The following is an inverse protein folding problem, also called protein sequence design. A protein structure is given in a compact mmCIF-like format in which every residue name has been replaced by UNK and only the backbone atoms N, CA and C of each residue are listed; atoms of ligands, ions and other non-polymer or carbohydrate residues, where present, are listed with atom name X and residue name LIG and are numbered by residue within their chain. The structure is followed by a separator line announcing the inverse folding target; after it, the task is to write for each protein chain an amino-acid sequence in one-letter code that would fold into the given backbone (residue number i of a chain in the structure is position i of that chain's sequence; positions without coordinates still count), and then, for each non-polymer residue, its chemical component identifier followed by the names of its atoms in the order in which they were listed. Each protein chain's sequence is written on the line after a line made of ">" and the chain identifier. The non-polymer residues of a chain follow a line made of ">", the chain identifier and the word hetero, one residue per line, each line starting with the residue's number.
data_IF_205198104955
#
_entry.id   IF_205198104955
#
_cell.length_a   1.000
_cell.length_b   1.000
_cell.length_c   1.000
_cell.angle_alpha   90.00
_cell.angle_beta   90.00
_cell.angle_gamma   90.00
#
_symmetry.space_group_name_H-M   'P 1'
#
loop_
_entity.id
_entity.type
_entity.pdbx_description
1 polymer ?
#
# COMPACT_ATOMS: atom_id res chain seq x y z
N UNK A 1 -28.85 40.12 -0.18
CA UNK A 1 -27.86 41.05 -1.16
C UNK A 1 -27.11 39.25 -1.49
N UNK A 2 -27.91 39.31 -3.04
CA UNK A 2 -27.88 37.81 -3.50
C UNK A 2 -27.86 38.22 -5.58
N UNK A 3 -27.35 38.98 -5.84
CA UNK A 3 -27.98 39.47 -7.58
C UNK A 3 -26.19 39.57 -7.65
N UNK A 4 -25.12 39.96 -6.71
CA UNK A 4 -23.86 40.34 -7.34
C UNK A 4 -23.18 39.45 -7.68
N UNK A 5 -23.00 37.63 -7.27
CA UNK A 5 -22.92 36.65 -7.40
C UNK A 5 -23.00 35.86 -8.54
N UNK A 6 -24.14 36.09 -9.17
CA UNK A 6 -24.52 35.39 -10.36
C UNK A 6 -24.26 36.08 -11.38
N UNK A 7 -23.29 37.58 -12.19
CA UNK A 7 -22.71 37.74 -12.98
C UNK A 7 -21.56 36.96 -13.16
N UNK A 8 -21.04 36.96 -12.03
CA UNK A 8 -19.28 36.20 -12.78
C UNK A 8 -19.62 34.59 -13.09
N UNK A 9 -20.57 34.53 -12.57
CA UNK A 9 -21.21 32.64 -12.39
C UNK A 9 -21.60 32.26 -13.95
N UNK A 10 -22.47 33.48 -14.72
CA UNK A 10 -22.81 33.47 -15.97
C UNK A 10 -21.85 33.91 -17.09
N UNK A 11 -20.81 34.59 -16.78
CA UNK A 11 -19.52 35.29 -17.56
C UNK A 11 -18.44 33.77 -17.68
N UNK A 12 -18.36 33.40 -16.59
CA UNK A 12 -17.86 31.81 -16.85
C UNK A 12 -18.19 30.58 -17.39
N UNK A 13 -19.76 30.65 -17.68
CA UNK A 13 -20.13 29.41 -18.25
C UNK A 13 -20.29 29.69 -20.18
N UNK A 14 -20.07 31.42 -20.23
CA UNK A 14 -19.70 31.82 -21.08
C UNK A 14 -18.33 32.04 -22.18
N UNK A 15 -17.54 31.63 -21.08
CA UNK A 15 -16.17 31.70 -21.56
C UNK A 15 -15.38 29.87 -21.37
N UNK A 16 -15.78 28.92 -20.83
CA UNK A 16 -15.94 27.43 -20.95
C UNK A 16 -16.51 26.87 -21.85
N UNK A 17 -16.36 26.76 -22.62
CA UNK A 17 -17.12 26.30 -24.40
C UNK A 17 -17.48 24.08 -23.91
N UNK A 18 -16.69 23.36 -22.61
CA UNK A 18 -17.00 22.46 -22.36
C UNK A 18 -17.91 22.24 -20.87
N UNK A 19 -18.77 23.44 -20.42
CA UNK A 19 -19.38 22.97 -19.45
C UNK A 19 -20.97 22.45 -19.78
N UNK A 20 -20.92 21.44 -19.85
CA UNK A 20 -22.22 20.91 -20.02
C UNK A 20 -23.38 20.83 -18.66
N UNK A 21 -24.21 21.10 -18.92
CA UNK A 21 -25.46 22.02 -17.74
C UNK A 21 -25.89 20.61 -16.14
N UNK A 22 -24.75 19.56 -16.45
CA UNK A 22 -25.09 18.07 -15.34
C UNK A 22 -24.00 18.35 -14.68
N UNK A 23 -22.70 19.09 -14.65
CA UNK A 23 -21.13 18.28 -13.67
C UNK A 23 -21.23 19.13 -12.94
N UNK A 24 -20.91 18.98 -11.82
CA UNK A 24 -21.02 20.00 -10.60
C UNK A 24 -19.98 20.91 -10.70
N UNK A 25 -19.69 22.09 -10.56
CA UNK A 25 -18.98 23.47 -11.19
C UNK A 25 -17.44 23.00 -10.70
N UNK A 26 -17.77 22.37 -9.50
CA UNK A 26 -16.10 21.85 -9.02
C UNK A 26 -15.56 21.12 -9.61
N UNK A 27 -15.90 20.19 -10.21
CA UNK A 27 -15.43 19.03 -11.40
C UNK A 27 -14.90 20.20 -12.40
N UNK A 28 -15.77 20.80 -13.27
CA UNK A 28 -15.23 21.95 -13.97
C UNK A 28 -14.34 22.78 -13.74
N UNK A 29 -13.73 23.56 -12.41
CA UNK A 29 -12.95 23.90 -11.72
C UNK A 29 -11.87 23.08 -11.81
N UNK A 30 -11.83 21.97 -11.13
CA UNK A 30 -10.69 21.04 -11.08
C UNK A 30 -9.97 20.69 -12.12
N UNK A 31 -10.75 20.12 -12.95
CA UNK A 31 -10.30 20.00 -14.75
C UNK A 31 -9.26 21.15 -15.65
N UNK A 32 -10.03 22.52 -15.29
CA UNK A 32 -9.42 23.31 -15.90
C UNK A 32 -7.84 23.68 -14.91
N UNK A 33 -8.20 23.73 -13.45
CA UNK A 33 -6.75 23.89 -12.49
C UNK A 33 -5.57 22.69 -13.13
N UNK A 34 -6.34 21.42 -13.05
CA UNK A 34 -5.01 20.64 -13.66
C UNK A 34 -5.10 20.71 -15.32
N UNK A 35 -5.53 21.65 -16.18
CA UNK A 35 -5.24 21.33 -17.60
C UNK A 35 -4.20 22.78 -17.89
N UNK A 36 -4.73 24.05 -16.77
CA UNK A 36 -3.77 25.22 -16.87
C UNK A 36 -2.42 24.41 -16.20
N UNK A 37 -2.26 23.69 -15.06
CA UNK A 37 -1.28 23.55 -14.43
C UNK A 37 -0.22 22.47 -15.35
N UNK A 38 -0.94 21.91 -16.24
CA UNK A 38 0.08 20.82 -17.22
C UNK A 38 0.40 21.59 -18.41
N UNK A 39 -0.41 23.00 -18.72
CA UNK A 39 -0.11 23.43 -19.97
C UNK A 39 1.21 24.28 -19.43
N UNK A 40 1.13 25.33 -17.72
CA UNK A 40 2.32 25.82 -17.32
C UNK A 40 3.42 25.27 -17.00
N UNK A 41 2.99 23.72 -16.80
CA UNK A 41 4.50 23.33 -16.71
C UNK A 41 5.14 22.13 -17.46
N UNK A 42 4.37 22.71 -18.79
CA UNK A 42 4.34 21.28 -19.80
C UNK A 42 5.46 21.98 -20.88
N UNK A 43 5.68 23.17 -20.70
CA UNK A 43 7.29 23.64 -21.22
C UNK A 43 8.91 22.95 -20.27
N UNK A 44 8.85 23.02 -19.28
CA UNK A 44 9.27 22.48 -17.99
C UNK A 44 10.20 20.58 -18.25
N UNK A 45 8.54 20.00 -18.28
CA UNK A 45 8.77 18.52 -18.21
C UNK A 45 9.07 18.25 -19.49
N UNK A 46 8.97 19.34 -21.12
CA UNK A 46 9.38 18.87 -22.28
C UNK A 46 11.25 19.23 -22.23
N UNK A 47 11.75 20.21 -21.70
CA UNK A 47 12.73 20.50 -21.74
C UNK A 47 13.91 19.54 -20.17
N UNK A 48 13.16 19.06 -19.68
CA UNK A 48 13.67 17.88 -19.00
C UNK A 48 14.15 16.95 -19.46
N UNK A 49 12.71 16.40 -20.07
CA UNK A 49 12.83 14.94 -20.88
C UNK A 49 13.95 14.96 -22.22
N UNK A 50 14.05 16.05 -22.46
CA UNK A 50 14.66 16.40 -23.97
C UNK A 50 16.66 16.49 -23.87
N UNK A 51 16.47 16.53 -22.46
CA UNK A 51 18.07 16.80 -21.77
C UNK A 51 18.28 15.15 -21.07
N UNK A 52 17.40 14.89 -21.08
CA UNK A 52 17.74 13.24 -20.78
C UNK A 52 17.95 12.30 -21.75
N UNK A 53 17.06 12.17 -22.97
CA UNK A 53 17.13 11.82 -24.24
C UNK A 53 18.81 12.41 -24.66
N UNK A 54 18.89 13.44 -25.20
CA UNK A 54 20.01 13.43 -25.66
C UNK A 54 21.41 13.76 -24.56
N UNK A 55 21.07 13.40 -23.37
CA UNK A 55 22.65 12.94 -22.37
C UNK A 55 23.12 11.38 -22.34
N UNK A 56 21.85 10.47 -22.90
CA UNK A 56 21.85 9.47 -22.95
C UNK A 56 22.66 8.35 -24.73
N UNK A 57 22.60 9.55 -25.58
CA UNK A 57 23.34 9.32 -26.75
C UNK A 57 24.76 10.17 -26.95
N UNK A 58 25.57 10.30 -25.63
CA UNK A 58 27.15 10.83 -25.47
C UNK A 58 27.37 9.68 -24.31
N UNK A 59 27.48 8.69 -25.09
CA UNK A 59 28.78 7.68 -24.77
C UNK A 59 30.01 8.11 -25.73
N UNK A 60 31.13 9.04 -25.34
CA UNK A 60 31.96 9.32 -25.80
C UNK A 60 32.63 7.78 -26.40
N UNK A 61 33.11 7.13 -27.17
CA UNK A 61 33.53 5.90 -27.80
C UNK A 61 35.45 6.48 -27.78
N UNK A 62 35.90 6.13 -27.09
CA UNK A 62 37.60 6.40 -27.14
C UNK A 62 37.67 5.79 -28.84
N UNK A 63 38.01 7.03 -29.42
CA UNK A 63 38.84 6.89 -30.63
C UNK A 63 40.13 7.23 -30.82
N UNK A 64 40.71 6.36 -30.24
CA UNK A 64 42.05 5.97 -30.76
C UNK A 64 42.65 5.76 -31.79
N UNK A 65 44.00 6.21 -32.58
CA UNK A 65 44.32 6.30 -33.91
C UNK A 65 43.73 6.23 -34.90
N UNK A 66 43.74 7.68 -35.77
CA UNK A 66 45.02 7.93 -36.91
C UNK A 66 45.31 8.79 -37.32
N UNK A 67 46.44 9.34 -37.38
CA UNK A 67 46.70 10.28 -38.69
C UNK A 67 47.02 9.68 -40.15
N UNK A 68 46.88 9.93 -41.02
CA UNK A 68 47.23 11.44 -41.93
C UNK A 68 46.83 11.24 -43.41
N UNK A 69 46.39 12.46 -44.11
CA UNK A 69 45.75 13.16 -44.71
C UNK A 69 46.19 12.77 -46.92
N UNK A 70 45.78 13.93 -47.47
CA UNK A 70 44.09 14.35 -47.85
C UNK A 70 44.88 13.91 -49.28
N UNK A 71 43.07 13.67 -50.09
CA UNK A 71 43.19 13.87 -51.36
C UNK A 71 42.04 14.02 -52.11
N UNK A 72 41.14 15.48 -52.64
CA UNK A 72 40.66 15.78 -53.53
C UNK A 72 38.74 15.75 -53.41
N UNK A 73 38.64 17.05 -53.19
CA UNK A 73 37.44 17.84 -53.81
C UNK A 73 36.59 17.31 -54.63
N UNK A 74 35.02 17.33 -54.43
CA UNK A 74 34.06 18.40 -55.51
C UNK A 74 33.38 17.01 -55.61
N UNK A 75 32.10 17.15 -55.44
CA UNK A 75 30.87 17.75 -56.11
C UNK A 75 29.49 17.52 -55.32
N UNK A 76 28.92 18.83 -55.33
CA UNK A 76 27.62 19.26 -55.20
C UNK A 76 26.61 18.24 -54.23
N UNK A 77 25.17 19.26 -53.79
CA UNK A 77 24.48 18.97 -52.95
C UNK A 77 23.09 18.56 -54.49
N UNK A 78 22.35 17.30 -53.91
CA UNK A 78 20.89 17.23 -53.79
C UNK A 78 20.39 15.78 -53.74
N UNK A 79 19.02 15.53 -52.95
CA UNK A 79 18.39 15.27 -53.22
C UNK A 79 17.39 15.40 -51.52
N UNK A 80 16.02 15.68 -51.71
CA UNK A 80 14.93 15.73 -51.27
C UNK A 80 13.98 14.12 -51.57
N UNK A 81 13.68 13.77 -49.96
CA UNK A 81 12.48 12.54 -50.51
C UNK A 81 13.24 11.41 -50.47
N UNK A 82 12.91 10.56 -49.64
CA UNK A 82 12.67 9.12 -49.46
C UNK A 82 11.82 8.79 -47.93
N UNK A 83 10.43 8.78 -47.51
CA UNK A 83 9.73 8.44 -47.18
C UNK A 83 9.87 7.22 -46.28
N UNK A 84 9.03 7.30 -45.04
CA UNK A 84 8.68 5.98 -44.32
C UNK A 84 9.00 4.66 -44.97
N UNK A 85 9.74 3.78 -43.63
CA UNK A 85 9.43 2.97 -43.09
C UNK A 85 10.21 2.42 -42.05
N UNK A 86 9.59 2.19 -40.76
CA UNK A 86 10.17 1.28 -40.01
C UNK A 86 9.03 2.40 -38.43
N UNK A 87 8.06 1.32 -38.54
CA UNK A 87 7.56 0.39 -37.49
C UNK A 87 7.39 0.80 -36.02
N UNK A 88 5.88 0.70 -35.83
CA UNK A 88 4.78 0.35 -35.35
C UNK A 88 5.43 -0.46 -33.90
N UNK A 89 6.78 0.02 -33.03
CA UNK A 89 6.84 -0.86 -31.56
C UNK A 89 5.41 -0.75 -31.31
N UNK A 90 4.74 -1.99 -30.86
CA UNK A 90 3.54 -1.74 -29.51
C UNK A 90 4.04 -2.04 -28.09
N UNK A 91 4.24 -1.12 -27.69
CA UNK A 91 4.10 -0.62 -26.46
C UNK A 91 3.37 -1.62 -25.49
N UNK A 92 4.06 -2.42 -24.77
CA UNK A 92 3.07 -3.57 -23.91
C UNK A 92 2.49 -2.98 -22.82
N UNK A 93 1.29 -2.23 -22.48
CA UNK A 93 0.81 -1.88 -21.80
C UNK A 93 0.81 -2.47 -20.38
N UNK A 94 1.88 -3.66 -19.85
CA UNK A 94 1.68 -4.66 -18.96
C UNK A 94 2.40 -3.96 -18.01
N UNK A 95 3.22 -3.14 -18.22
CA UNK A 95 4.28 -2.86 -16.93
C UNK A 95 3.34 -1.68 -16.27
N UNK A 96 2.32 -1.75 -15.49
CA UNK A 96 2.10 -0.72 -14.58
C UNK A 96 2.79 -1.27 -13.51
N UNK A 97 3.67 -0.27 -12.72
CA UNK A 97 4.50 -0.74 -12.12
C UNK A 97 3.30 -0.50 -10.57
N UNK A 98 2.46 -1.70 -10.06
CA UNK A 98 1.80 -1.93 -8.72
C UNK A 98 2.18 -1.80 -7.86
N UNK A 99 1.95 -0.36 -7.29
CA UNK A 99 2.46 -0.20 -5.50
C UNK A 99 1.56 -1.29 -4.71
N UNK A 100 2.72 -2.19 -4.46
CA UNK A 100 1.91 -3.37 -3.35
C UNK A 100 1.68 -2.97 -1.99
N UNK A 101 0.25 -2.22 -1.73
CA UNK A 101 0.10 -1.68 -0.05
C UNK A 101 -0.94 -2.95 0.37
N UNK A 102 -0.53 -3.78 0.83
CA UNK A 102 -0.72 -4.61 1.06
C UNK A 102 -1.57 -4.19 2.61
N UNK A 103 -3.03 -4.12 2.49
CA UNK A 103 -3.96 -3.93 3.09
C UNK A 103 -5.43 -4.18 2.62
N UNK A 104 -6.32 -5.47 3.40
CA UNK A 104 -7.39 -5.84 2.90
C UNK A 104 -7.61 -7.01 1.86
N UNK A 105 -7.33 -7.88 1.41
CA UNK A 105 -7.45 -8.90 0.62
C UNK A 105 -8.83 -9.58 0.94
N UNK A 106 -9.35 -10.18 1.11
CA UNK A 106 -10.60 -11.23 1.57
C UNK A 106 -10.30 -12.34 1.42
N UNK A 107 -10.42 -13.60 2.51
CA UNK A 107 -9.93 -14.30 2.44
C UNK A 107 -10.82 -15.33 1.43
N UNK A 108 -9.93 -15.83 0.53
CA UNK A 108 -10.87 -16.51 -0.71
C UNK A 108 -10.12 -16.73 -2.06
N UNK A 109 -9.75 -15.60 -2.44
CA UNK A 109 -8.93 -15.76 -3.82
C UNK A 109 -7.29 -16.63 -3.69
N UNK A 110 -7.43 -17.25 -4.34
CA UNK A 110 -6.14 -18.75 -4.82
C UNK A 110 -5.51 -17.64 -5.79
N UNK A 111 -4.18 -16.83 -5.53
CA UNK A 111 -3.32 -16.39 -6.72
C UNK A 111 -3.09 -17.44 -7.49
N UNK A 112 -3.45 -17.12 -8.90
CA UNK A 112 -2.66 -17.94 -9.83
C UNK A 112 -1.15 -18.80 -9.88
N UNK A 113 -0.79 -20.20 -9.28
CA UNK A 113 0.50 -20.53 -8.98
C UNK A 113 1.61 -19.89 -10.21
N UNK A 114 2.66 -19.64 -10.16
CA UNK A 114 3.47 -19.53 -11.51
C UNK A 114 3.45 -20.85 -11.93
N UNK A 115 4.15 -20.57 -13.57
CA UNK A 115 4.06 -21.66 -14.33
C UNK A 115 5.45 -22.59 -13.87
N UNK A 116 5.15 -23.96 -13.38
CA UNK A 116 5.96 -25.14 -13.08
C UNK A 116 6.94 -24.95 -14.22
N UNK A 117 8.40 -25.16 -14.29
CA UNK A 117 9.82 -25.30 -15.12
C UNK A 117 9.64 -26.53 -15.84
N UNK A 118 10.07 -27.19 -17.03
CA UNK A 118 9.32 -28.03 -17.85
C UNK A 118 10.50 -29.36 -16.70
N UNK A 119 10.02 -30.23 -16.53
CA UNK A 119 10.77 -31.64 -16.12
C UNK A 119 12.25 -31.86 -17.15
N UNK A 120 13.31 -31.71 -16.63
CA UNK A 120 14.48 -32.21 -17.31
C UNK A 120 14.61 -33.83 -17.79
N UNK A 121 15.09 -33.53 -18.67
CA UNK A 121 15.44 -34.99 -19.18
C UNK A 121 16.36 -35.96 -18.74
N UNK A 122 15.52 -37.14 -18.43
CA UNK A 122 16.02 -38.15 -17.56
C UNK A 122 17.29 -38.70 -18.82
N UNK A 123 17.93 -38.85 -18.36
CA UNK A 123 19.30 -39.81 -19.08
C UNK A 123 19.52 -40.81 -18.44
N UNK A 124 18.97 -41.68 -18.26
CA UNK A 124 19.49 -43.49 -17.93
C UNK A 124 20.65 -43.87 -18.75
N UNK A 125 21.70 -43.87 -18.16
CA UNK A 125 22.63 -44.87 -18.48
C UNK A 125 23.44 -45.69 -17.55
N UNK A 126 22.92 -46.44 -17.29
CA UNK A 126 23.14 -47.71 -15.97
C UNK A 126 24.52 -47.99 -16.77
N UNK A 127 25.66 -48.09 -15.47
CA UNK A 127 26.67 -49.09 -15.72
C UNK A 127 26.38 -49.62 -14.08
N UNK A 128 26.25 -51.00 -13.58
CA UNK A 128 26.37 -51.71 -12.70
C UNK A 128 27.92 -51.92 -12.37
N UNK A 129 28.41 -51.83 -11.20
CA UNK A 129 28.49 -53.00 -10.09
C UNK A 129 29.06 -52.31 -8.78
N UNK A 130 28.82 -52.98 -8.15
CA UNK A 130 29.65 -53.45 -6.76
C UNK A 130 29.77 -52.92 -5.92
N UNK A 131 29.16 -53.54 -4.49
CA UNK A 131 30.14 -53.26 -3.18
C UNK A 131 29.81 -52.24 -2.30
N UNK A 132 29.04 -52.55 -1.36
CA UNK A 132 29.25 -52.25 -0.06
C UNK A 132 29.93 -51.26 0.61
N UNK A 133 29.64 -50.25 1.11
CA UNK A 133 30.26 -50.20 2.59
C UNK A 133 29.40 -49.14 3.42
N UNK A 134 28.69 -49.53 4.67
CA UNK A 134 29.11 -49.00 5.71
C UNK A 134 28.85 -47.49 6.16
N UNK A 135 27.93 -47.06 6.47
CA UNK A 135 27.39 -46.01 7.46
C UNK A 135 28.15 -46.75 8.41
N UNK A 136 29.89 -45.96 8.36
CA UNK A 136 30.77 -45.60 9.43
C UNK A 136 30.46 -44.21 10.63
N UNK A 137 29.92 -44.52 11.67
CA UNK A 137 29.78 -43.22 12.86
C UNK A 137 31.54 -43.10 12.56
N UNK A 138 31.89 -41.39 12.70
CA UNK A 138 33.05 -41.33 12.53
C UNK A 138 33.64 -41.40 14.13
N UNK A 139 33.06 -41.53 15.41
CA UNK A 139 32.70 -41.37 16.15
C UNK A 139 32.59 -42.84 17.37
N UNK A 140 32.30 -43.85 16.70
CA UNK A 140 32.13 -45.45 17.04
C UNK A 140 33.94 -45.91 17.59
N UNK A 141 34.26 -45.77 18.98
CA UNK A 141 35.62 -46.31 19.07
C UNK A 141 35.67 -47.46 18.20
N UNK A 142 36.41 -47.69 17.74
CA UNK A 142 36.81 -48.76 16.84
C UNK A 142 37.41 -50.06 17.72
N UNK A 143 37.75 -50.77 17.39
CA UNK A 143 37.98 -52.53 18.08
C UNK A 143 39.75 -51.92 18.43
N UNK A 144 39.31 -52.23 20.03
CA UNK A 144 41.36 -51.87 20.39
C UNK A 144 42.49 -52.29 19.44
N UNK A 145 43.19 -51.65 18.33
CA UNK A 145 44.28 -52.61 17.90
C UNK A 145 45.33 -52.85 19.43
N UNK A 146 45.43 -54.05 19.37
CA UNK A 146 46.46 -54.53 20.00
C UNK A 146 47.69 -53.32 20.17
N UNK A 147 48.29 -52.68 21.35
CA UNK A 147 49.57 -51.70 20.85
C UNK A 147 50.48 -52.12 20.59
N UNK A 148 50.96 -51.73 19.16
CA UNK A 148 52.04 -52.68 18.69
C UNK A 148 53.34 -52.44 19.03
N UNK A 149 53.53 -53.92 19.14
CA UNK A 149 55.24 -54.32 20.24
C UNK A 149 56.36 -52.84 20.11
N UNK A 150 57.09 -53.10 21.36
CA UNK A 150 57.49 -51.74 21.62
C UNK A 150 58.94 -51.83 20.40
N UNK A 151 58.70 -51.15 19.46
CA UNK A 151 60.18 -51.27 18.15
C UNK A 151 61.17 -50.95 18.79
N UNK A 152 62.22 -51.47 18.83
CA UNK A 152 63.67 -50.73 19.47
C UNK A 152 63.90 -50.29 19.15
N UNK A 153 64.36 -49.00 19.94
CA UNK A 153 64.41 -47.59 19.91
C UNK A 153 65.57 -47.51 19.05
N UNK A 154 65.10 -47.43 17.71
CA UNK A 154 65.76 -46.66 16.45
C UNK A 154 67.01 -45.96 16.94
N UNK A 155 68.25 -46.84 16.87
CA UNK A 155 69.58 -46.77 17.01
C UNK A 155 69.61 -45.16 16.33
N UNK A 156 70.23 -44.26 16.64
CA UNK A 156 70.19 -43.11 16.60
C UNK A 156 71.95 -43.34 15.31
N UNK A 157 71.23 -42.72 14.20
CA UNK A 157 72.38 -42.97 12.51
C UNK A 157 73.93 -43.16 12.89
N UNK A 158 74.29 -44.16 13.46
CA UNK A 158 75.70 -44.28 13.31
C UNK A 158 76.21 -44.00 11.81
N UNK A 159 77.53 -43.24 12.08
CA UNK A 159 77.94 -42.44 11.01
C UNK A 159 78.72 -43.46 10.25
N UNK A 160 78.29 -44.56 9.47
CA UNK A 160 78.77 -45.34 8.73
C UNK A 160 79.47 -44.21 7.45
N UNK A 161 80.60 -44.28 7.00
CA UNK A 161 81.46 -43.80 5.84
C UNK A 161 80.46 -44.18 4.58
N UNK A 162 79.40 -43.73 4.49
CA UNK A 162 78.90 -44.17 3.23
C UNK A 162 79.70 -43.32 1.73
N UNK A 163 79.42 -44.48 0.79
CA UNK A 163 80.22 -44.19 -0.32
C UNK A 163 79.80 -42.53 -0.85
N UNK A 164 80.69 -42.32 -1.51
CA UNK A 164 80.59 -40.62 -2.39
C UNK A 164 79.39 -40.22 -2.93
N UNK A 165 78.89 -41.35 -3.91
CA UNK A 165 77.93 -41.80 -4.70
C UNK A 165 77.02 -41.58 -3.91
N UNK A 166 76.57 -41.96 -2.59
CA UNK A 166 75.08 -42.48 -1.53
C UNK A 166 75.07 -40.83 -0.53
N UNK A 167 76.69 -40.52 -0.56
CA UNK A 167 76.69 -39.19 0.53
C UNK A 167 75.80 -37.80 -0.42
N UNK A 168 76.36 -37.93 -1.51
CA UNK A 168 75.06 -37.30 -2.74
C UNK A 168 74.18 -37.04 -2.55
N UNK A 169 73.91 -38.99 -2.80
CA UNK A 169 72.00 -38.73 -2.55
C UNK A 169 71.32 -38.50 -1.74
N UNK A 170 72.41 -38.77 -0.66
CA UNK A 170 71.53 -38.55 0.83
C UNK A 170 71.13 -37.02 1.14
N UNK A 171 72.58 -36.09 0.77
CA UNK A 171 72.30 -34.41 0.67
C UNK A 171 71.25 -34.18 0.24
N UNK A 172 71.03 -34.33 -1.16
CA UNK A 172 69.45 -34.05 -2.38
C UNK A 172 68.74 -34.38 -1.70
N UNK A 173 68.28 -35.60 -0.99
CA UNK A 173 67.22 -36.29 -0.39
C UNK A 173 66.93 -35.39 0.85
N UNK A 174 67.73 -34.92 1.71
CA UNK A 174 67.82 -33.87 2.61
C UNK A 174 67.67 -32.43 2.58
N UNK A 175 68.19 -32.20 0.92
CA UNK A 175 67.90 -30.71 0.77
C UNK A 175 66.14 -30.53 0.23
N UNK A 176 65.41 -31.80 -0.60
CA UNK A 176 64.12 -31.89 -0.88
C UNK A 176 63.10 -32.62 0.81
N UNK A 177 64.02 -32.71 1.72
CA UNK A 177 62.75 -32.25 2.99
C UNK A 177 63.01 -30.98 3.59
N UNK A 178 63.90 -31.05 3.64
CA UNK A 178 64.37 -29.14 4.03
C UNK A 178 63.59 -28.24 3.27
N UNK A 179 63.83 -28.43 1.49
CA UNK A 179 62.39 -27.95 1.15
C UNK A 179 61.21 -27.73 1.23
N UNK A 180 60.62 -28.99 1.63
CA UNK A 180 59.22 -29.50 1.62
C UNK A 180 58.70 -29.16 3.10
N UNK A 181 59.79 -29.27 4.20
CA UNK A 181 59.19 -28.74 5.84
C UNK A 181 59.65 -27.19 5.47
N UNK A 182 60.25 -26.48 4.78
CA UNK A 182 60.66 -25.32 4.57
C UNK A 182 58.58 -24.49 3.86
N UNK A 183 57.99 -25.12 2.77
CA UNK A 183 57.09 -24.71 2.39
C UNK A 183 56.04 -25.04 3.39
N UNK A 184 56.00 -25.88 3.91
CA UNK A 184 54.96 -25.82 5.28
C UNK A 184 54.94 -25.30 6.40
N UNK A 185 56.52 -24.69 6.93
CA UNK A 185 56.28 -23.67 7.47
C UNK A 185 56.15 -22.38 7.08
N UNK A 186 56.28 -22.22 5.60
CA UNK A 186 55.68 -20.57 4.86
C UNK A 186 54.20 -20.80 5.13
N UNK A 187 53.45 -21.83 4.72
CA UNK A 187 52.27 -21.67 4.52
C UNK A 187 51.46 -22.12 5.49
N UNK A 188 52.29 -22.51 6.92
CA UNK A 188 52.13 -21.98 8.26
C UNK A 188 51.83 -20.76 8.84
N UNK A 189 53.26 -20.43 8.37
CA UNK A 189 53.21 -18.91 8.79
C UNK A 189 52.12 -17.78 8.07
N UNK A 190 52.27 -18.28 6.61
CA UNK A 190 50.80 -17.57 5.74
C UNK A 190 49.60 -17.25 6.48
N UNK A 191 48.80 -19.12 7.24
CA UNK A 191 48.29 -19.33 7.64
C UNK A 191 48.01 -18.54 9.25
N UNK A 192 48.83 -18.24 9.92
CA UNK A 192 48.76 -17.40 11.20
C UNK A 192 48.85 -16.11 10.86
N UNK A 193 49.24 -15.46 9.93
CA UNK A 193 49.07 -14.10 9.21
C UNK A 193 47.90 -13.62 9.25
N UNK A 194 47.31 -14.57 8.31
CA UNK A 194 45.71 -14.46 7.63
C UNK A 194 44.37 -14.92 8.88
N UNK A 195 44.54 -15.61 9.67
CA UNK A 195 44.00 -15.81 10.85
C UNK A 195 44.27 -14.23 11.91
N UNK A 196 44.90 -13.70 11.58
CA UNK A 196 45.24 -12.97 13.15
C UNK A 196 44.63 -11.30 12.25
N UNK A 197 44.79 -11.61 10.71
CA UNK A 197 44.27 -10.51 10.17
C UNK A 197 42.84 -10.39 9.87
N UNK A 198 42.52 -11.76 9.97
CA UNK A 198 40.68 -11.75 9.87
C UNK A 198 40.09 -11.33 10.83
N UNK A 199 40.61 -11.53 12.32
CA UNK A 199 40.18 -10.95 13.63
C UNK A 199 39.60 -9.92 13.56
N UNK A 200 40.83 -8.99 13.17
CA UNK A 200 40.81 -7.65 13.24
C UNK A 200 39.79 -6.91 12.62
N UNK A 201 39.88 -7.71 10.94
CA UNK A 201 38.98 -7.35 9.93
C UNK A 201 37.29 -7.76 10.35
N UNK A 202 37.56 -8.82 11.09
CA UNK A 202 35.99 -9.19 11.73
C UNK A 202 35.36 -8.40 12.83
N UNK A 203 36.58 -8.05 13.69
CA UNK A 203 36.02 -6.82 14.68
C UNK A 203 35.24 -5.42 13.99
N UNK A 204 36.33 -5.20 13.00
CA UNK A 204 35.94 -4.02 12.06
C UNK A 204 34.87 -3.71 11.51
N UNK A 205 34.41 -4.58 10.97
CA UNK A 205 33.39 -5.22 10.25
C UNK A 205 32.06 -5.01 11.46
N UNK A 206 32.69 -5.85 12.46
CA UNK A 206 31.20 -6.08 13.59
C UNK A 206 30.90 -4.66 13.80
N UNK A 207 31.90 -4.06 14.83
CA UNK A 207 31.45 -2.78 15.24
C UNK A 207 30.82 -1.48 14.13
N UNK A 208 31.02 -1.79 12.90
CA UNK A 208 30.44 -0.79 11.54
C UNK A 208 28.87 -1.28 11.58
N UNK A 209 29.13 -2.87 11.47
CA UNK A 209 27.52 -3.50 11.56
C UNK A 209 26.61 -2.76 12.54
N UNK A 210 27.34 -2.84 14.07
CA UNK A 210 26.64 -2.47 15.10
C UNK A 210 26.16 -1.43 14.90
N UNK A 211 27.05 -0.02 14.51
CA UNK A 211 26.45 1.28 14.49
C UNK A 211 25.19 1.46 13.44
N UNK A 212 25.30 0.31 12.07
CA UNK A 212 24.25 0.66 11.33
C UNK A 212 22.90 0.13 12.04
N UNK A 213 22.98 -0.89 13.09
CA UNK A 213 21.85 -1.69 13.25
C UNK A 213 21.56 -0.85 14.32
N UNK A 214 22.28 -0.22 15.39
CA UNK A 214 21.70 0.95 16.18
C UNK A 214 21.15 2.27 15.39
N UNK A 215 21.51 2.28 14.40
CA UNK A 215 20.56 3.25 13.66
C UNK A 215 19.14 3.01 13.03
N UNK A 216 19.51 1.47 12.10
CA UNK A 216 18.22 1.51 12.32
C UNK A 216 17.00 0.74 12.81
N UNK A 217 17.35 0.59 13.97
CA UNK A 217 16.64 0.10 15.29
C UNK A 217 16.03 1.80 15.96
N UNK A 218 16.79 2.58 15.88
CA UNK A 218 16.13 4.17 16.08
C UNK A 218 15.50 4.60 14.73
N UNK A 219 15.03 4.12 13.44
CA UNK A 219 14.72 4.30 12.78
C UNK A 219 13.37 3.83 12.79
N UNK A 220 13.72 2.26 12.61
CA UNK A 220 12.39 1.74 12.99
C UNK A 220 11.25 1.53 14.39
N UNK A 221 12.05 2.11 15.39
CA UNK A 221 11.40 2.71 16.58
C UNK A 221 10.80 4.32 16.38
N UNK A 222 11.19 4.95 14.85
CA UNK A 222 10.65 5.95 15.34
C UNK A 222 9.24 6.31 14.35
N UNK A 223 9.43 4.86 13.40
CA UNK A 223 8.32 4.66 12.38
C UNK A 223 7.37 3.88 12.87
N UNK A 224 7.18 3.08 14.09
CA UNK A 224 6.44 2.70 14.55
C UNK A 224 5.60 3.57 15.65
N UNK A 225 6.03 4.83 16.40
CA UNK A 225 5.45 5.47 16.72
C UNK A 225 5.08 6.72 15.96
N UNK A 226 5.55 6.60 14.71
CA UNK A 226 4.44 7.93 13.81
C UNK A 226 3.16 6.95 13.40
N UNK A 227 3.48 5.41 12.98
CA UNK A 227 2.03 4.59 12.65
C UNK A 227 1.16 4.61 13.83
N UNK A 228 1.90 4.75 15.32
CA UNK A 228 1.09 4.59 16.67
C UNK A 228 0.28 5.76 16.88
N UNK A 229 1.10 6.76 16.33
CA UNK A 229 0.25 8.10 16.54
C UNK A 229 -0.71 8.22 15.47
N UNK A 230 -0.35 8.00 14.19
CA UNK A 230 -1.11 8.27 13.44
C UNK A 230 -2.56 7.06 13.56
N UNK A 231 -2.59 6.23 13.97
CA UNK A 231 -3.60 5.37 14.36
C UNK A 231 -4.68 5.80 15.63
N UNK A 232 -4.03 6.49 16.84
CA UNK A 232 -4.94 7.08 17.58
C UNK A 232 -5.19 8.43 17.52
N UNK A 233 -4.71 8.83 16.27
CA UNK A 233 -4.84 10.04 16.06
C UNK A 233 -6.42 9.91 15.37
N UNK A 234 -6.24 9.03 14.20
CA UNK A 234 -7.79 8.18 13.49
C UNK A 234 -8.69 7.70 14.34
N UNK A 235 -8.27 7.08 15.37
CA UNK A 235 -9.14 6.43 16.60
C UNK A 235 -10.11 7.47 17.21
N UNK A 236 -8.86 8.67 17.70
CA UNK A 236 -9.75 9.57 18.20
C UNK A 236 -10.49 10.25 17.76
N UNK A 237 -10.43 10.80 16.09
CA UNK A 237 -11.73 11.07 15.48
C UNK A 237 -12.63 10.36 15.53
N UNK A 238 -12.62 9.27 14.76
CA UNK A 238 -13.39 8.09 14.49
C UNK A 238 -14.31 7.55 16.37
N UNK A 239 -14.11 7.82 16.98
CA UNK A 239 -14.85 8.33 18.61
C UNK A 239 -15.38 9.48 18.61
N UNK A 240 -14.68 10.90 18.25
CA UNK A 240 -15.68 11.89 18.17
C UNK A 240 -16.76 12.13 17.21
N UNK A 241 -16.15 11.03 15.85
CA UNK A 241 -17.58 11.60 15.19
C UNK A 241 -18.55 10.31 15.79
N UNK A 242 -18.39 8.96 16.38
CA UNK A 242 -19.18 8.07 17.08
C UNK A 242 -20.00 8.99 18.47
N UNK A 243 -19.74 9.97 18.72
CA UNK A 243 -20.03 10.08 19.84
C UNK A 243 -20.86 11.81 19.50
N UNK A 244 -20.50 11.78 18.07
CA UNK A 244 -21.36 12.94 17.33
C UNK A 244 -22.62 12.65 16.93
N UNK A 245 -22.69 10.92 16.49
CA UNK A 245 -23.91 10.41 15.69
C UNK A 245 -24.68 9.97 17.21
N UNK A 246 -24.14 9.02 17.83
CA UNK A 246 -25.27 9.02 19.31
C UNK A 246 -25.70 10.26 19.79
N UNK A 247 -25.14 10.96 19.98
CA UNK A 247 -25.70 12.56 20.40
C UNK A 247 -26.94 12.66 19.69
N UNK A 248 -27.05 12.62 18.26
CA UNK A 248 -27.74 12.95 17.60
C UNK A 248 -28.67 12.08 17.37
N UNK A 249 -28.60 10.96 17.93
CA UNK A 249 -29.34 9.89 17.81
C UNK A 249 -30.69 9.56 18.82
N UNK A 250 -29.45 10.50 20.48
CA UNK A 250 -30.32 10.52 21.36
C UNK A 250 -31.35 11.45 21.50
N UNK A 251 -30.54 12.53 20.99
CA UNK A 251 -31.62 13.52 20.88
C UNK A 251 -32.90 13.06 20.29
N UNK A 252 -32.76 12.93 18.90
CA UNK A 252 -33.80 12.77 18.16
C UNK A 252 -34.56 11.61 18.96
N UNK A 253 -34.28 10.43 19.66
CA UNK A 253 -34.64 9.65 19.81
C UNK A 253 -35.87 10.08 21.19
N UNK A 254 -34.75 11.36 22.07
CA UNK A 254 -35.77 11.86 23.19
C UNK A 254 -36.93 12.58 22.99
N UNK A 255 -36.70 13.56 21.45
CA UNK A 255 -37.64 14.59 20.93
C UNK A 255 -38.49 13.74 20.17
N UNK A 256 -38.55 12.73 19.86
CA UNK A 256 -39.64 11.82 19.41
C UNK A 256 -40.75 11.21 20.24
N UNK A 257 -39.59 10.52 21.33
CA UNK A 257 -40.43 9.86 22.56
C UNK A 257 -41.46 10.95 23.61
N UNK A 258 -40.47 12.29 23.72
CA UNK A 258 -41.14 13.10 24.53
C UNK A 258 -42.62 14.26 23.38
N UNK A 259 -41.84 14.68 21.93
CA UNK A 259 -42.87 15.82 21.64
C UNK A 259 -43.84 14.65 20.65
N UNK A 260 -43.45 13.72 19.68
CA UNK A 260 -44.28 13.24 18.60
C UNK A 260 -43.55 13.29 17.86
N UNK A 261 -42.67 14.71 17.38
CA UNK A 261 -42.07 15.00 16.01
C UNK A 261 -40.88 16.03 16.55
N UNK A 262 -39.74 15.57 15.24
CA UNK A 262 -38.27 16.24 15.38
C UNK A 262 -38.17 16.99 14.05
N UNK A 263 -37.50 18.20 13.78
CA UNK A 263 -37.12 18.77 12.75
C UNK A 263 -35.58 18.58 12.60
N UNK A 264 -35.34 17.67 11.48
CA UNK A 264 -34.11 17.09 11.22
C UNK A 264 -33.22 18.24 10.74
N UNK A 265 -33.91 19.58 10.71
CA UNK A 265 -32.96 20.82 9.61
C UNK A 265 -32.43 21.09 11.08
N UNK A 266 -33.35 21.26 12.42
CA UNK A 266 -32.51 22.08 13.21
C UNK A 266 -31.35 20.78 14.10
N UNK A 267 -31.84 19.69 14.21
CA UNK A 267 -30.72 18.78 14.92
C UNK A 267 -29.51 18.67 13.54
N UNK A 268 -29.46 19.06 12.12
CA UNK A 268 -28.23 19.17 12.26
C UNK A 268 -27.67 20.57 12.03
N UNK A 269 -28.80 21.82 12.28
CA UNK A 269 -27.49 23.27 12.47
C UNK A 269 -27.08 22.91 14.07
N UNK A 270 -27.39 22.28 14.87
CA UNK A 270 -27.02 21.70 16.05
C UNK A 270 -25.56 21.27 16.29
N UNK A 271 -25.29 20.46 14.83
CA UNK A 271 -23.46 19.82 15.09
C UNK A 271 -23.02 20.44 13.67
N UNK A 272 -23.92 21.19 13.58
CA UNK A 272 -23.22 21.55 11.78
C UNK A 272 -22.95 20.80 10.54
N UNK A 273 -23.93 20.00 10.68
CA UNK A 273 -23.69 18.66 9.31
C UNK A 273 -24.85 19.14 8.73
N UNK A 274 -24.98 18.66 7.39
CA UNK A 274 -26.08 18.95 6.75
C UNK A 274 -27.49 18.13 6.89
N UNK A 275 -28.73 17.95 6.77
CA UNK A 275 -29.68 17.08 6.56
C UNK A 275 -29.80 15.73 6.37
N UNK A 276 -28.90 16.00 5.20
CA UNK A 276 -28.88 14.39 4.40
C UNK A 276 -27.57 13.73 5.28
N UNK A 277 -26.87 13.84 5.97
CA UNK A 277 -26.27 13.22 7.10
C UNK A 277 -27.43 13.09 8.34
N UNK A 278 -27.72 13.57 8.74
CA UNK A 278 -28.77 13.04 9.52
C UNK A 278 -30.00 12.36 9.43
N UNK A 279 -30.15 12.74 7.95
CA UNK A 279 -31.30 11.62 7.77
C UNK A 279 -31.13 10.00 7.40
N UNK A 280 -29.06 10.56 6.82
CA UNK A 280 -28.57 8.60 6.24
C UNK A 280 -28.76 8.06 7.70
N UNK A 281 -27.90 9.09 8.75
CA UNK A 281 -27.81 8.06 10.46
C UNK A 281 -28.74 7.60 10.87
N UNK A 282 -29.89 8.27 10.68
CA UNK A 282 -31.30 7.77 11.51
C UNK A 282 -31.50 6.44 10.49
N UNK A 283 -31.52 6.31 9.20
CA UNK A 283 -31.37 5.28 8.59
C UNK A 283 -30.64 3.71 8.76
N UNK A 284 -29.34 4.31 8.89
CA UNK A 284 -28.52 3.67 8.96
C UNK A 284 -28.68 3.14 11.10
N UNK A 285 -28.49 3.85 11.55
CA UNK A 285 -28.93 3.27 13.29
C UNK A 285 -30.49 2.42 13.42
N UNK A 286 -31.09 2.33 12.23
CA UNK A 286 -32.20 1.44 12.45
C UNK A 286 -33.82 2.19 13.36
N UNK A 287 -33.05 3.22 13.56
CA UNK A 287 -34.25 3.85 14.17
C UNK A 287 -35.81 4.05 14.12
N UNK A 288 -35.89 4.43 12.30
CA UNK A 288 -37.39 4.26 11.75
C UNK A 288 -37.42 2.20 11.69
N UNK A 289 -36.65 1.48 11.77
CA UNK A 289 -37.19 0.46 12.11
C UNK A 289 -37.83 0.08 13.52
N UNK A 290 -37.05 0.08 14.13
CA UNK A 290 -36.98 0.00 15.90
C UNK A 290 -38.25 0.41 16.22
N UNK A 291 -38.89 1.87 15.91
CA UNK A 291 -39.72 2.34 17.00
C UNK A 291 -40.56 2.42 16.09
N UNK A 292 -41.23 1.25 15.28
CA UNK A 292 -42.26 0.34 14.83
C UNK A 292 -42.91 -0.13 16.01
N UNK A 293 -43.22 -0.12 17.02
CA UNK A 293 -43.90 -0.46 17.87
C UNK A 293 -45.54 -0.81 17.74
N UNK A 294 -45.99 -1.90 17.79
CA UNK A 294 -47.22 -2.33 17.31
C UNK A 294 -48.18 -1.15 17.69
N UNK A 295 -48.90 -0.57 16.57
CA UNK A 295 -49.61 0.49 16.55
C UNK A 295 -49.01 2.33 16.46
N UNK A 296 -48.37 2.26 16.35
CA UNK A 296 -47.26 3.56 15.88
C UNK A 296 -46.12 3.52 14.54
N UNK A 297 -46.45 4.78 13.98
CA UNK A 297 -45.22 4.74 12.81
C UNK A 297 -44.45 5.71 12.51
N UNK A 298 -43.16 5.25 13.04
CA UNK A 298 -42.77 6.68 11.86
C UNK A 298 -42.51 7.29 10.32
N UNK A 299 -42.93 8.69 9.94
CA UNK A 299 -42.73 8.83 8.58
C UNK A 299 -41.70 10.01 8.35
N UNK A 300 -40.88 9.97 7.46
CA UNK A 300 -40.22 10.89 7.23
C UNK A 300 -41.00 11.94 5.98
N UNK A 301 -41.29 13.33 6.43
CA UNK A 301 -41.64 13.81 5.68
C UNK A 301 -40.92 14.71 4.46
N UNK A 302 -41.66 14.97 3.19
CA UNK A 302 -40.13 15.73 2.43
C UNK A 302 -40.10 16.96 2.97
N UNK A 303 -40.61 17.38 3.82
CA UNK A 303 -39.70 18.84 4.78
C UNK A 303 -38.68 18.54 5.23
N UNK A 304 -38.24 17.50 5.89
CA UNK A 304 -36.90 16.45 6.48
C UNK A 304 -37.66 16.85 8.21
N UNK A 305 -38.74 16.52 8.56
CA UNK A 305 -39.67 16.31 9.54
C UNK A 305 -39.88 14.62 10.14
N UNK A 306 -39.30 14.15 10.93
CA UNK A 306 -39.40 12.84 11.73
C UNK A 306 -40.57 12.91 12.47
N UNK A 307 -41.97 12.34 12.13
CA UNK A 307 -43.34 12.71 12.95
C UNK A 307 -43.44 10.95 13.21
N UNK A 308 -44.03 10.54 14.77
CA UNK A 308 -44.71 9.78 15.01
C UNK A 308 -46.06 9.43 15.30
N UNK A 309 -46.60 8.79 14.39
CA UNK A 309 -47.85 8.51 13.92
C UNK A 309 -48.79 7.42 14.98
N UNK A 310 -48.92 7.95 15.90
CA UNK A 310 -49.98 6.96 16.63
C UNK A 310 -51.55 6.59 16.93
N UNK A 311 -51.56 5.58 17.56
CA UNK A 311 -52.79 5.26 17.35
C UNK A 311 -54.25 6.38 17.68
N UNK A 312 -53.66 6.81 18.75
CA UNK A 312 -54.26 8.21 19.27
C UNK A 312 -54.50 9.21 18.57
N UNK A 313 -53.35 9.49 17.59
CA UNK A 313 -53.13 10.53 16.66
C UNK A 313 -53.87 10.33 15.58
N UNK A 314 -54.24 8.66 15.05
CA UNK A 314 -55.29 8.90 13.85
C UNK A 314 -56.76 8.82 14.21
N UNK A 315 -56.77 8.20 15.67
CA UNK A 315 -58.02 8.41 16.10
C UNK A 315 -58.99 9.39 16.07
N UNK A 316 -57.94 10.44 16.70
CA UNK A 316 -58.14 11.85 16.64
C UNK A 316 -58.30 12.55 15.27
N UNK A 317 -57.42 12.27 14.14
CA UNK A 317 -58.21 12.73 13.15
C UNK A 317 -58.82 12.29 12.54
N UNK A 318 -59.51 11.38 12.35
CA UNK A 318 -60.78 10.56 11.89
C UNK A 318 -61.94 10.92 12.32
N UNK A 319 -61.75 11.42 13.67
CA UNK A 319 -62.69 12.63 14.20
C UNK A 319 -62.85 13.59 14.15
N UNK A 320 -61.93 14.38 13.78
CA UNK A 320 -61.90 15.49 13.35
C UNK A 320 -62.33 15.62 12.12
N UNK A 321 -61.62 14.84 11.00
CA UNK A 321 -62.40 14.37 9.46
C UNK A 321 -63.56 14.11 9.49
N UNK A 322 -64.66 13.61 10.37
CA UNK A 322 -66.06 12.81 10.79
C UNK A 322 -66.71 14.63 10.18
N UNK A 323 -66.36 15.31 11.33
CA UNK A 323 -66.72 16.29 11.76
C UNK A 323 -66.67 17.35 10.40
N UNK A 324 -65.47 17.63 9.84
CA UNK A 324 -65.11 18.09 8.36
C UNK A 324 -66.23 17.21 7.66
N UNK A 325 -66.24 16.48 7.37
CA UNK A 325 -67.43 15.98 6.49
C UNK A 325 -68.61 16.11 6.57
N UNK A 326 -69.27 15.83 7.81
CA UNK A 326 -70.79 16.86 8.12
C UNK A 326 -71.26 18.25 7.74
N UNK A 327 -70.06 18.74 7.66
CA UNK A 327 -70.49 20.26 7.41
C UNK A 327 -70.02 20.39 5.66
N UNK A 328 -69.11 19.41 5.22
CA UNK A 328 -68.96 19.27 4.06
C UNK A 328 -69.61 18.41 2.75
N UNK A 329 -71.10 17.97 3.14
CA UNK A 329 -71.82 16.52 2.36
C UNK A 329 -71.32 15.41 2.75
N UNK A 330 -70.03 15.31 3.18
CA UNK A 330 -69.76 13.59 3.67
C UNK A 330 -68.74 13.29 3.07
N UNK A 331 -68.26 14.45 2.39
CA UNK A 331 -66.91 13.83 1.71
C UNK A 331 -65.64 14.74 1.98
N UNK A 332 -64.91 13.97 2.10
CA UNK A 332 -63.27 14.02 2.56
C UNK A 332 -62.16 14.16 1.72
N UNK A 333 -61.37 15.21 1.21
CA UNK A 333 -60.17 15.01 -0.02
C UNK A 333 -59.22 14.40 1.01
N UNK A 334 -58.23 13.81 0.05
CA UNK A 334 -56.69 13.38 0.44
C UNK A 334 -56.07 14.49 1.24
N UNK A 335 -56.41 16.13 0.59
CA UNK A 335 -55.32 17.48 0.92
C UNK A 335 -56.35 17.52 2.29
N UNK A 336 -57.79 17.40 2.25
CA UNK A 336 -58.46 18.11 3.66
C UNK A 336 -58.17 16.98 4.76
N UNK A 337 -57.77 15.71 4.67
CA UNK A 337 -57.42 14.73 5.52
C UNK A 337 -56.11 14.88 5.73
N UNK A 338 -55.02 15.27 4.78
CA UNK A 338 -53.36 15.67 5.15
C UNK A 338 -53.40 16.87 5.71
N UNK A 339 -53.94 18.05 5.68
CA UNK A 339 -54.17 19.03 6.55
C UNK A 339 -54.81 18.92 8.36
N UNK A 340 -55.89 18.37 8.59
CA UNK A 340 -56.37 17.72 9.30
C UNK A 340 -55.59 17.19 10.38
N UNK A 341 -54.44 16.00 9.73
CA UNK A 341 -53.70 15.16 10.41
C UNK A 341 -52.54 16.41 10.96
N UNK A 342 -52.47 16.86 9.99
CA UNK A 342 -50.99 18.10 10.23
C UNK A 342 -51.70 18.88 11.48
N UNK A 343 -52.44 19.10 11.21
CA UNK A 343 -53.10 20.28 12.61
C UNK A 343 -53.02 19.47 13.99
N UNK A 344 -53.78 18.08 13.84
CA UNK A 344 -53.70 17.29 15.21
C UNK A 344 -52.46 16.83 15.38
N UNK A 345 -51.41 16.55 14.97
CA UNK A 345 -50.16 16.64 14.85
C UNK A 345 -49.42 17.76 15.67
N UNK A 346 -49.43 18.86 15.21
CA UNK A 346 -49.05 19.77 16.20
C UNK A 346 -50.20 20.63 16.76
N UNK A 347 -50.96 20.31 17.23
CA UNK A 347 -51.91 20.53 18.77
C UNK A 347 -51.24 19.83 19.41
N UNK A 348 -50.82 18.21 19.04
CA UNK A 348 -50.39 17.24 19.81
C UNK A 348 -48.83 18.06 20.39
N UNK A 349 -48.33 18.20 19.76
CA UNK A 349 -46.96 18.83 20.06
C UNK A 349 -47.25 19.81 21.33
N UNK A 350 -48.17 21.51 20.96
CA UNK A 350 -48.28 22.11 21.72
C UNK A 350 -48.35 21.89 23.14
N UNK A 351 -49.65 20.90 22.90
CA UNK A 351 -49.94 20.64 24.64
C UNK A 351 -49.31 19.51 25.17
N UNK A 352 -48.14 18.90 24.93
CA UNK A 352 -46.58 18.50 25.01
C UNK A 352 -45.83 19.31 25.68
N UNK A 353 -45.54 20.11 24.60
CA UNK A 353 -44.85 21.71 25.57
C UNK A 353 -45.20 22.41 26.33
N UNK A 354 -46.19 22.38 26.25
CA UNK A 354 -47.63 23.32 27.55
C UNK A 354 -47.31 22.40 29.19
N UNK A 355 -47.55 20.64 29.20
CA UNK A 355 -47.04 20.56 30.31
C UNK A 355 -45.93 20.77 30.95
N UNK A 356 -44.97 20.72 29.74
CA UNK A 356 -43.57 21.08 30.50
C UNK A 356 -42.78 22.58 31.31
N UNK A 357 -43.46 23.58 30.65
CA UNK A 357 -43.34 24.74 31.30
C UNK A 357 -44.33 25.21 32.57
#
# INVERSE_FOLDING_TARGET
>A
MGAILSLPFTLLNLLLPFTRAGTPLSQDLLHTAILCGTLYFAPQIGEWYNARQQGAHHTPLDQTDTHDPPNQADNDPTNSDTQAAAADAPLDERLVLQDDDEADSPPGAARPRAPTPPPAPRHQAHVEDDEHHDVRDPFAPGPANPPPPPQPARAPPTHRTVGTKKAKSLARKDQQRAYNEWLRQEAEIRRRQEDEGREEREAALALERERRAAAEEVIRAKEREEREALKREREREAEEEAERRDRVVSHVKSRIEDVGCVDLVEAAWNEGKDRVWVERLLRASGLLGHLHTDGSRLLLTGRHWLVKIDQHIMDRAYAEAHRFAQEHGGKVRFEDLASILENVVLQGVERRESNWS
#
